data_IF_705832666585
#
_entry.id   IF_705832666585
#
_cell.length_a   1.000
_cell.length_b   1.000
_cell.length_c   1.000
_cell.angle_alpha   90.00
_cell.angle_beta   90.00
_cell.angle_gamma   90.00
#
_symmetry.space_group_name_H-M   'P 1'
#
loop_
_entity.id
_entity.type
_entity.pdbx_description
1 polymer ?
#
# COMPACT_ATOMS: atom_id res chain seq x y z
N UNK A 1 6.08 3.13 -20.75
CA UNK A 1 4.96 3.98 -20.86
C UNK A 1 4.31 4.35 -19.87
N UNK A 2 4.56 5.33 -19.57
CA UNK A 2 4.06 6.21 -18.18
C UNK A 2 2.45 6.78 -18.22
N UNK A 3 1.69 6.64 -17.37
CA UNK A 3 0.20 6.90 -17.22
C UNK A 3 -0.14 7.99 -16.84
N UNK A 4 -0.91 8.76 -17.61
CA UNK A 4 -1.78 9.96 -17.47
C UNK A 4 -0.84 11.30 -17.65
N UNK A 5 0.67 11.15 -17.99
CA UNK A 5 1.26 12.27 -17.89
C UNK A 5 1.96 12.38 -16.49
N UNK A 6 2.12 11.65 -15.35
CA UNK A 6 2.81 11.39 -14.37
C UNK A 6 3.87 10.06 -14.70
N UNK A 7 4.74 9.89 -13.39
CA UNK A 7 5.87 9.57 -13.71
C UNK A 7 5.49 7.96 -13.56
N UNK A 8 4.37 7.37 -13.00
CA UNK A 8 3.92 6.13 -12.72
C UNK A 8 4.24 5.06 -14.13
N UNK A 9 4.60 4.10 -13.79
CA UNK A 9 4.66 2.74 -14.60
C UNK A 9 3.38 2.08 -14.67
N UNK A 10 3.40 1.97 -16.00
CA UNK A 10 1.81 0.74 -16.45
C UNK A 10 1.60 -0.16 -15.56
N UNK A 11 2.71 -0.83 -15.22
CA UNK A 11 2.78 -2.31 -14.72
C UNK A 11 2.61 -1.63 -13.08
N UNK A 12 2.81 -0.60 -12.44
CA UNK A 12 2.71 -0.37 -11.01
C UNK A 12 1.36 0.23 -10.66
N UNK A 13 0.79 0.67 -11.86
CA UNK A 13 -0.76 1.41 -12.08
C UNK A 13 -1.46 -0.15 -12.05
N UNK A 14 -1.52 -1.18 -12.65
CA UNK A 14 -1.91 -2.02 -12.59
C UNK A 14 -2.19 -3.30 -11.46
N UNK A 15 -0.34 -2.38 -10.78
CA UNK A 15 -0.98 -3.67 -9.07
C UNK A 15 -1.64 -2.60 -8.51
N UNK A 16 -1.31 -1.19 -8.17
CA UNK A 16 -2.38 -0.33 -7.91
C UNK A 16 -4.18 -0.51 -8.12
N UNK A 17 -4.49 -0.55 -8.91
CA UNK A 17 -5.61 -1.41 -9.62
C UNK A 17 -6.36 -2.60 -8.81
N UNK A 18 -5.35 -3.79 -9.22
CA UNK A 18 -5.78 -4.90 -8.07
C UNK A 18 -5.71 -4.63 -6.65
N UNK A 19 -4.49 -4.33 -6.02
CA UNK A 19 -4.73 -3.89 -4.80
C UNK A 19 -5.70 -3.48 -4.24
N UNK A 20 -6.29 -2.05 -4.99
CA UNK A 20 -7.77 -1.62 -4.96
C UNK A 20 -8.41 -2.85 -4.29
N UNK A 21 -9.01 -3.28 -5.74
CA UNK A 21 -9.75 -4.20 -5.70
C UNK A 21 -9.75 -5.20 -4.43
N UNK A 22 -8.51 -5.79 -4.28
CA UNK A 22 -8.24 -6.54 -3.09
C UNK A 22 -8.53 -6.42 -1.66
N UNK A 23 -8.07 -4.76 -1.66
CA UNK A 23 -8.50 -4.32 -0.28
C UNK A 23 -10.25 -3.78 -0.38
N UNK A 24 -10.69 -3.10 -1.06
CA UNK A 24 -12.37 -3.46 -0.97
C UNK A 24 -12.87 -5.31 -0.55
N UNK A 25 -12.20 -5.73 -1.22
CA UNK A 25 -12.60 -7.43 -0.83
C UNK A 25 -12.54 -7.81 1.07
N UNK A 26 -11.09 -7.46 1.18
CA UNK A 26 -10.36 -7.40 2.56
C UNK A 26 -11.50 -6.88 3.69
N UNK A 27 -11.58 -5.77 3.00
CA UNK A 27 -12.57 -4.84 4.33
C UNK A 27 -13.97 -5.33 4.51
N UNK A 28 -14.74 -5.62 3.21
CA UNK A 28 -15.74 -6.15 3.26
C UNK A 28 -15.87 -7.62 4.20
N UNK A 29 -15.03 -8.49 4.04
CA UNK A 29 -14.65 -9.70 4.43
C UNK A 29 -14.45 -9.39 6.10
N UNK A 30 -13.52 -8.53 6.33
CA UNK A 30 -13.15 -7.78 7.68
C UNK A 30 -14.82 -7.33 8.28
N UNK A 31 -15.52 -6.76 7.72
CA UNK A 31 -16.90 -6.56 8.85
C UNK A 31 -17.78 -7.91 8.51
N UNK A 32 -17.35 -8.65 7.95
CA UNK A 32 -17.92 -9.73 7.96
C UNK A 32 -17.81 -10.78 9.30
N UNK A 33 -16.47 -10.51 9.50
CA UNK A 33 -15.84 -11.61 10.52
C UNK A 33 -14.82 -10.98 10.94
N UNK A 34 -15.79 -9.98 12.30
CA UNK A 34 -14.93 -8.79 12.90
C UNK A 34 -13.89 -9.70 14.09
N UNK A 35 -13.61 -10.63 14.10
CA UNK A 35 -12.94 -11.68 14.97
C UNK A 35 -11.67 -12.49 14.51
N UNK A 36 -11.34 -12.58 13.14
CA UNK A 36 -10.69 -13.10 11.98
C UNK A 36 -9.14 -11.66 12.54
N UNK A 37 -8.67 -12.37 13.04
CA UNK A 37 -7.31 -11.10 13.53
C UNK A 37 -6.58 -11.21 12.07
N UNK A 38 -5.95 -12.18 11.38
CA UNK A 38 -5.11 -12.44 10.35
C UNK A 38 -5.70 -11.22 9.63
N UNK A 39 -7.15 -11.69 9.09
CA UNK A 39 -7.63 -10.73 7.91
C UNK A 39 -7.16 -9.28 8.35
N UNK A 40 -7.56 -8.70 9.90
CA UNK A 40 -6.99 -7.68 10.08
C UNK A 40 -5.47 -7.10 9.83
N UNK A 41 -4.74 -8.17 10.26
CA UNK A 41 -3.17 -7.88 9.16
C UNK A 41 -3.16 -7.84 7.89
N UNK A 42 -3.62 -8.58 7.17
CA UNK A 42 -3.77 -8.82 5.35
C UNK A 42 -4.54 -7.28 5.21
N UNK A 43 -5.73 -6.74 5.67
CA UNK A 43 -5.88 -5.35 5.62
C UNK A 43 -4.64 -4.46 5.33
N UNK A 44 -4.18 -4.08 6.75
CA UNK A 44 -3.25 -3.06 7.23
C UNK A 44 -2.07 -3.45 5.51
N UNK A 45 -1.77 -4.47 5.69
CA UNK A 45 -0.53 -4.92 4.96
C UNK A 45 -1.11 -4.59 3.34
N UNK A 46 -2.08 -4.78 2.35
CA UNK A 46 -2.50 -3.75 1.37
C UNK A 46 -2.77 -2.66 1.48
N UNK A 47 -3.49 -2.31 2.38
CA UNK A 47 -3.56 -0.80 2.29
C UNK A 47 -1.90 -0.16 2.57
N UNK A 48 -1.06 -0.75 3.54
CA UNK A 48 0.84 -0.34 2.83
C UNK A 48 1.12 0.04 1.65
N UNK A 49 0.86 -1.74 1.13
CA UNK A 49 1.36 -1.74 -0.26
C UNK A 49 0.60 -0.58 -1.33
N UNK A 50 -0.72 -0.54 -1.11
CA UNK A 50 -1.08 0.58 -2.14
C UNK A 50 -0.78 1.96 -1.77
N UNK A 51 -0.77 2.06 -0.58
CA UNK A 51 0.07 3.51 0.35
C UNK A 51 1.47 3.92 -1.00
N UNK A 52 2.39 2.28 -0.42
CA UNK A 52 3.90 2.73 -1.27
C UNK A 52 3.78 2.44 -2.67
N UNK A 53 3.21 1.83 -3.30
CA UNK A 53 2.82 2.00 -4.93
C UNK A 53 1.51 3.64 -5.07
N UNK A 54 1.01 3.72 -4.71
CA UNK A 54 0.84 5.31 -5.25
C UNK A 54 1.90 6.22 -5.16
N UNK A 55 2.41 6.50 -3.68
CA UNK A 55 3.49 7.48 -3.29
C UNK A 55 4.34 7.61 -3.94
N UNK A 56 5.67 5.65 -4.51
CA UNK A 56 6.43 5.82 -4.58
C UNK A 56 6.18 5.83 -6.77
N UNK A 57 4.58 5.58 -6.84
CA UNK A 57 4.85 5.67 -8.36
C UNK A 57 4.12 7.04 -8.92
N UNK A 58 3.25 8.09 -8.11
CA UNK A 58 3.59 9.17 -8.24
C UNK A 58 4.31 9.98 -7.77
N UNK A 59 5.21 10.25 -6.97
CA UNK A 59 6.22 10.95 -6.47
C UNK A 59 7.75 10.82 -6.45
N UNK A 60 8.36 11.20 -6.28
CA UNK A 60 8.17 12.54 -6.51
C UNK A 60 7.93 13.30 -8.33
N UNK A 61 6.83 14.43 -8.27
CA UNK A 61 6.55 14.50 -9.29
C UNK A 61 6.30 16.50 -8.96
N UNK A 62 7.44 17.59 -10.11
CA UNK A 62 7.25 18.59 -10.38
C UNK A 62 5.75 19.15 -10.59
N UNK A 63 4.86 18.34 -11.60
CA UNK A 63 3.47 19.21 -11.93
C UNK A 63 2.36 18.85 -10.83
N UNK A 64 2.91 17.87 -9.82
CA UNK A 64 2.07 18.22 -8.57
C UNK A 64 2.14 18.60 -7.58
N UNK A 65 0.86 19.54 -6.66
CA UNK A 65 0.93 20.52 -6.39
C UNK A 65 1.61 20.00 -4.61
N UNK A 66 2.29 20.54 -4.34
CA UNK A 66 3.24 20.47 -3.13
C UNK A 66 4.87 20.85 -3.58
N UNK A 67 5.74 20.80 -2.10
CA UNK A 67 7.08 21.08 -1.88
C UNK A 67 7.56 19.82 -2.75
N UNK A 68 8.66 19.95 -4.02
CA UNK A 68 9.00 18.45 -4.32
C UNK A 68 9.52 17.44 -3.24
N UNK A 69 10.43 18.31 -2.06
CA UNK A 69 11.21 17.72 -0.71
C UNK A 69 10.48 16.80 0.14
N UNK A 70 8.77 17.22 0.35
CA UNK A 70 8.06 16.53 0.95
C UNK A 70 7.25 15.79 0.21
N UNK A 71 7.13 15.79 -1.07
CA UNK A 71 6.99 14.58 -2.18
C UNK A 71 7.80 13.17 -1.75
N UNK A 72 9.10 13.68 -1.91
CA UNK A 72 10.54 12.81 -1.90
C UNK A 72 10.25 11.92 -0.63
N UNK A 73 10.08 12.92 1.06
CA UNK A 73 9.96 12.24 1.91
C UNK A 73 8.59 11.74 2.33
N UNK A 74 7.55 11.74 1.59
CA UNK A 74 6.87 10.40 1.37
C UNK A 74 7.22 9.46 0.67
N UNK A 75 7.46 9.64 -0.64
CA UNK A 75 7.53 8.56 -1.22
C UNK A 75 8.73 7.35 -1.04
N UNK A 76 9.87 7.97 -0.24
CA UNK A 76 10.84 7.44 0.34
C UNK A 76 10.29 6.88 1.89
N UNK A 77 9.50 7.38 2.95
CA UNK A 77 9.11 7.16 4.18
C UNK A 77 8.19 5.81 4.03
N UNK A 78 7.06 5.87 2.77
CA UNK A 78 6.09 4.41 3.02
C UNK A 78 7.01 3.56 1.97
N UNK A 79 8.23 3.79 0.95
CA UNK A 79 9.02 3.24 0.30
C UNK A 79 9.80 2.25 2.16
N UNK A 80 10.29 2.82 2.97
CA UNK A 80 10.66 2.14 4.55
C UNK A 80 9.76 1.56 5.57
N UNK A 81 8.92 2.61 5.67
CA UNK A 81 7.57 1.69 6.26
C UNK A 81 7.34 0.50 5.79
N UNK A 82 7.00 0.20 5.01
CA UNK A 82 6.10 -1.27 4.44
C UNK A 82 6.62 -1.78 4.37
N UNK A 83 8.25 -2.29 4.11
CA UNK A 83 8.57 -3.46 4.37
C UNK A 83 9.15 -4.05 5.75
N UNK A 84 9.12 -1.96 6.21
CA UNK A 84 9.98 -2.66 7.61
C UNK A 84 8.84 -3.38 8.59
N UNK A 85 7.44 -3.05 8.30
CA UNK A 85 5.88 -3.16 8.92
C UNK A 85 5.79 -5.00 8.75
N UNK A 86 6.26 -4.97 7.00
CA UNK A 86 5.88 -6.51 6.88
C UNK A 86 6.36 -7.94 8.12
N UNK A 87 7.46 -7.69 8.29
CA UNK A 87 8.03 -9.10 9.05
C UNK A 87 7.23 -9.13 10.38
N UNK A 88 6.72 -7.65 11.54
CA UNK A 88 6.23 -7.94 11.99
C UNK A 88 4.66 -8.39 11.99
N UNK A 89 4.09 -8.20 11.07
CA UNK A 89 2.35 -8.46 10.75
C UNK A 89 2.72 -9.80 10.63
N UNK A 90 4.27 -10.60 9.76
CA UNK A 90 4.22 -11.75 9.50
C UNK A 90 4.35 -12.75 10.48
N UNK A 91 5.16 -12.44 11.69
CA UNK A 91 5.34 -12.93 12.87
C UNK A 91 3.94 -12.92 13.61
N UNK A 92 3.25 -12.00 13.40
CA UNK A 92 2.08 -12.14 14.73
C UNK A 92 0.89 -12.91 14.29
N UNK A 93 0.75 -12.98 12.90
CA UNK A 93 -0.01 -13.97 11.61
C UNK A 93 0.03 -15.59 12.14
N UNK A 94 1.47 -15.37 11.89
CA UNK A 94 2.05 -16.84 12.19
C UNK A 94 1.59 -17.23 13.71
N UNK A 95 1.61 -16.52 14.72
CA UNK A 95 1.65 -16.65 16.41
C UNK A 95 -0.26 -17.17 16.44
N UNK A 96 -0.90 -16.27 15.59
CA UNK A 96 -2.33 -16.69 16.15
C UNK A 96 -3.16 -17.85 14.62
N UNK A 97 -1.91 -18.60 14.45
CA UNK A 97 -2.20 -19.91 13.74
C UNK A 97 -2.32 -21.27 14.60
N UNK A 98 -1.31 -21.08 15.77
CA UNK A 98 -1.32 -22.09 16.74
C UNK A 98 -2.85 -22.23 17.83
#
# INVERSE_FOLDING_TARGET
MQVLGTEMHMVTFLFVCIETVILFYLVIYRLARPDDKTGFLDTILIFLLLLYNITGGLLPDPDLPGSFFLQECIAYGTGFITPAISPIMFTKALSWRK
#
